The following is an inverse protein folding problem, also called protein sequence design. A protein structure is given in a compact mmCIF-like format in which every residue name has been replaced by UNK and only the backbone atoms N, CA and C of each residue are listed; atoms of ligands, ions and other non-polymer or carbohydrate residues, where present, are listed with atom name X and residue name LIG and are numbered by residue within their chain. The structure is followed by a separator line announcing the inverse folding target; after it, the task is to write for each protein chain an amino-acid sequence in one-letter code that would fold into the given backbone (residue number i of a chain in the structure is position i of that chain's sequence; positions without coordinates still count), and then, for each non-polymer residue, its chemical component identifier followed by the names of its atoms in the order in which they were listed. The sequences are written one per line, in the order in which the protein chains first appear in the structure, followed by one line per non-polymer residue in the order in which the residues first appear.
data_IF_627658338619
#
_entry.id   IF_627658338619
#
_cell.length_a   1.000
_cell.length_b   1.000
_cell.length_c   1.000
_cell.angle_alpha   90.00
_cell.angle_beta   90.00
_cell.angle_gamma   90.00
#
_symmetry.space_group_name_H-M   'P 1'
#
loop_
_entity.id
_entity.type
_entity.pdbx_description
1 polymer ?
#
# COMPACT_ATOMS: atom_id res chain seq x y z
N UNK A 1 -21.94 -78.49 10.80
CA UNK A 1 -20.86 -78.63 9.78
C UNK A 1 -20.18 -77.35 9.68
N UNK A 2 -18.89 -77.45 10.04
CA UNK A 2 -17.86 -76.53 10.57
C UNK A 2 -17.75 -75.39 9.62
N UNK A 3 -18.13 -75.00 8.25
CA UNK A 3 -17.53 -73.94 7.85
C UNK A 3 -18.73 -73.14 7.31
N UNK A 4 -19.68 -73.23 8.22
CA UNK A 4 -20.53 -71.97 8.34
C UNK A 4 -20.48 -70.89 10.16
N UNK A 5 -19.17 -70.60 9.54
CA UNK A 5 -18.71 -69.25 10.41
C UNK A 5 -19.18 -67.68 9.63
N UNK A 6 -19.54 -67.16 10.53
CA UNK A 6 -20.29 -66.03 10.20
C UNK A 6 -19.36 -64.70 9.58
N UNK A 7 -19.13 -64.26 8.67
CA UNK A 7 -18.17 -63.00 8.28
C UNK A 7 -17.96 -62.11 9.41
N UNK A 8 -16.57 -62.17 10.14
CA UNK A 8 -16.68 -60.89 10.84
C UNK A 8 -16.36 -59.74 10.24
N UNK A 9 -17.61 -58.75 10.99
CA UNK A 9 -17.36 -57.26 10.79
C UNK A 9 -16.49 -56.59 10.62
N UNK A 10 -15.92 -56.48 9.83
CA UNK A 10 -14.88 -55.56 9.20
C UNK A 10 -14.61 -54.15 9.80
N UNK A 11 -13.79 -53.60 10.30
CA UNK A 11 -13.38 -52.74 11.17
C UNK A 11 -13.76 -51.28 10.65
N UNK A 12 -14.95 -51.23 11.51
CA UNK A 12 -15.25 -49.93 11.10
C UNK A 12 -15.00 -48.73 11.09
N UNK A 13 -14.57 -47.86 9.71
CA UNK A 13 -14.06 -46.59 9.45
C UNK A 13 -14.70 -45.64 10.27
N UNK A 14 -13.62 -44.83 11.14
CA UNK A 14 -14.14 -43.78 11.59
C UNK A 14 -14.72 -42.59 10.64
N UNK A 15 -16.03 -42.13 11.03
CA UNK A 15 -16.74 -40.91 10.44
C UNK A 15 -15.51 -40.09 10.22
N UNK A 16 -15.50 -39.42 8.64
CA UNK A 16 -14.86 -38.84 8.34
C UNK A 16 -15.22 -37.42 9.26
N UNK A 17 -15.09 -36.33 10.07
CA UNK A 17 -15.43 -35.63 10.70
C UNK A 17 -14.82 -34.24 9.37
N UNK A 18 -15.97 -33.82 9.06
CA UNK A 18 -15.74 -32.85 8.17
C UNK A 18 -14.81 -32.02 8.61
N UNK A 19 -13.52 -31.30 8.25
CA UNK A 19 -13.13 -30.38 8.51
C UNK A 19 -13.31 -29.60 7.97
N UNK A 20 -14.26 -28.37 8.21
CA UNK A 20 -14.89 -27.56 7.85
C UNK A 20 -13.21 -26.24 7.37
N UNK A 21 -12.38 -26.66 6.62
CA UNK A 21 -11.48 -25.61 6.44
C UNK A 21 -12.09 -24.34 6.69
N UNK A 22 -11.83 -23.53 7.64
CA UNK A 22 -12.36 -22.03 7.75
C UNK A 22 -11.11 -21.59 7.07
N UNK A 23 -11.39 -21.11 5.38
CA UNK A 23 -10.47 -20.11 4.68
C UNK A 23 -10.75 -18.75 5.64
N UNK A 24 -9.55 -18.17 6.77
CA UNK A 24 -9.36 -17.15 6.82
C UNK A 24 -9.28 -16.69 5.83
N UNK A 25 -10.20 -15.62 5.31
CA UNK A 25 -9.93 -14.62 3.94
C UNK A 25 -8.92 -13.34 4.48
N UNK A 26 -7.90 -13.66 4.05
CA UNK A 26 -6.69 -12.35 4.92
C UNK A 26 -6.99 -11.46 3.76
N UNK A 27 -7.71 -10.26 4.51
CA UNK A 27 -7.97 -9.32 3.78
C UNK A 27 -6.22 -8.36 3.49
N UNK A 28 -5.98 -8.04 2.24
CA UNK A 28 -4.80 -7.60 2.31
C UNK A 28 -4.72 -6.67 3.15
N UNK A 29 -3.79 -6.56 4.09
CA UNK A 29 -3.44 -5.34 4.58
C UNK A 29 -2.80 -4.00 4.20
N UNK A 30 -3.38 -3.08 3.91
CA UNK A 30 -2.89 -1.77 3.30
C UNK A 30 -1.74 -1.52 4.08
N UNK A 31 -1.00 -1.63 4.18
CA UNK A 31 0.45 -1.14 5.16
C UNK A 31 0.49 -0.01 5.55
N UNK A 32 -0.53 0.81 6.48
CA UNK A 32 -0.60 2.23 7.42
C UNK A 32 0.95 2.81 7.24
N UNK A 33 1.01 3.85 6.92
CA UNK A 33 2.63 4.94 7.65
C UNK A 33 2.40 5.23 8.52
N UNK A 34 3.55 4.33 9.43
CA UNK A 34 3.71 4.13 10.72
C UNK A 34 4.05 6.24 10.99
N UNK A 35 3.48 6.77 12.33
CA UNK A 35 4.42 7.96 12.46
C UNK A 35 5.35 8.41 12.56
N UNK A 36 6.42 7.70 12.59
CA UNK A 36 8.02 7.81 13.12
C UNK A 36 8.06 7.99 11.38
N UNK A 37 7.79 6.70 10.57
CA UNK A 37 8.12 7.35 8.91
C UNK A 37 6.86 8.39 8.69
N UNK A 38 5.96 8.50 8.93
CA UNK A 38 5.02 10.04 8.61
C UNK A 38 6.31 11.09 8.96
N UNK A 39 6.90 11.19 9.82
CA UNK A 39 7.53 12.72 9.97
C UNK A 39 8.96 12.50 9.32
N UNK A 40 9.36 11.06 8.62
CA UNK A 40 10.36 11.34 7.65
C UNK A 40 10.05 11.73 6.45
N UNK A 41 8.78 11.19 6.33
CA UNK A 41 8.72 11.25 5.02
C UNK A 41 7.88 12.81 4.63
N UNK A 42 7.43 13.58 6.04
CA UNK A 42 7.81 15.26 5.84
C UNK A 42 8.81 15.75 5.60
N UNK A 43 9.78 15.51 6.59
CA UNK A 43 11.17 15.68 5.64
C UNK A 43 11.52 15.43 4.82
N UNK A 44 11.76 14.56 3.77
CA UNK A 44 11.84 14.29 2.53
C UNK A 44 11.12 14.86 1.83
N UNK A 45 9.77 14.98 1.74
CA UNK A 45 8.92 16.27 0.81
C UNK A 45 9.75 17.54 1.28
N UNK A 46 9.84 17.99 2.74
CA UNK A 46 10.64 19.07 2.47
C UNK A 46 11.98 19.69 1.78
N UNK A 47 12.66 18.47 2.43
CA UNK A 47 13.90 18.84 1.16
C UNK A 47 14.11 18.46 0.26
N UNK A 48 13.50 17.59 -0.25
CA UNK A 48 14.11 16.54 -1.22
C UNK A 48 13.24 17.52 -2.84
N UNK A 49 11.38 17.39 -2.18
CA UNK A 49 10.60 17.63 -3.18
C UNK A 49 10.81 19.14 -2.93
N UNK A 50 11.00 19.71 -1.84
CA UNK A 50 10.93 21.03 -1.58
C UNK A 50 12.22 21.79 -2.79
N UNK A 51 13.10 21.32 -2.94
CA UNK A 51 14.16 21.42 -3.78
C UNK A 51 13.99 22.45 -5.12
N UNK A 52 12.85 21.70 -5.60
CA UNK A 52 12.36 21.54 -6.84
C UNK A 52 11.30 22.73 -7.02
N UNK A 53 10.55 22.09 -5.95
CA UNK A 53 8.96 22.77 -5.69
C UNK A 53 8.91 24.12 -4.91
N UNK A 54 9.90 24.40 -4.78
CA UNK A 54 10.44 25.68 -3.64
C UNK A 54 9.92 24.99 -2.18
N UNK A 55 10.70 25.60 -1.29
CA UNK A 55 10.86 24.86 0.38
C UNK A 55 9.15 25.22 0.86
N UNK A 56 8.48 26.21 0.53
CA UNK A 56 7.06 26.73 0.64
C UNK A 56 6.07 25.37 -0.30
N UNK A 57 6.73 25.26 -1.08
CA UNK A 57 5.98 24.28 -2.23
C UNK A 57 5.56 25.05 -3.13
N UNK A 58 5.59 26.57 -2.90
CA UNK A 58 4.72 27.20 -4.46
C UNK A 58 5.67 27.35 -5.31
N UNK A 59 6.07 26.57 -5.49
CA UNK A 59 6.93 26.86 -6.81
C UNK A 59 8.26 26.47 -7.05
N UNK A 60 9.27 26.77 -7.83
CA UNK A 60 10.40 26.69 -8.25
C UNK A 60 11.09 26.47 -9.72
N UNK A 61 11.91 25.62 -9.66
CA UNK A 61 12.11 24.70 -11.19
C UNK A 61 11.11 23.66 -10.96
N UNK A 62 10.34 23.25 -10.50
CA UNK A 62 8.93 22.26 -10.75
C UNK A 62 7.61 23.51 -10.37
N UNK A 63 6.21 23.21 -10.82
CA UNK A 63 5.47 23.64 -9.94
C UNK A 63 4.82 23.58 -8.68
N UNK A 64 4.21 24.61 -8.67
CA UNK A 64 3.66 24.43 -6.88
C UNK A 64 2.89 23.50 -6.43
N UNK A 65 3.28 22.63 -5.09
CA UNK A 65 2.55 21.77 -5.15
C UNK A 65 1.49 22.16 -3.45
N UNK A 66 0.79 23.44 -3.30
CA UNK A 66 -0.11 23.61 -2.45
C UNK A 66 -0.83 22.88 -2.49
N UNK A 67 -1.95 22.82 -1.27
CA UNK A 67 -2.91 22.31 -1.57
C UNK A 67 -4.35 22.56 -2.49
N UNK A 68 -3.90 24.16 -2.85
CA UNK A 68 -4.82 24.78 -3.58
C UNK A 68 -4.74 24.56 -5.40
N UNK A 69 -3.13 24.52 -5.43
CA UNK A 69 -2.76 24.08 -6.74
C UNK A 69 -2.75 22.60 -7.04
N UNK A 70 -2.97 21.83 -6.12
CA UNK A 70 -3.27 19.76 -6.40
C UNK A 70 -4.95 19.91 -5.90
N UNK A 71 -5.89 20.70 -5.98
CA UNK A 71 -7.15 20.72 -5.39
C UNK A 71 -8.20 20.20 -6.80
N UNK A 72 -7.58 20.18 -7.64
CA UNK A 72 -8.53 19.42 -8.66
C UNK A 72 -7.63 17.82 -9.15
N UNK A 73 -6.24 17.70 -8.47
CA UNK A 73 -5.52 16.84 -8.80
C UNK A 73 -6.09 15.50 -8.07
N UNK A 74 -5.94 14.40 -9.03
CA UNK A 74 -6.63 12.81 -8.48
C UNK A 74 -5.04 12.24 -7.72
N UNK A 75 -5.39 11.86 -6.77
CA UNK A 75 -4.60 11.47 -5.44
C UNK A 75 -3.88 10.49 -6.03
N UNK A 76 -4.04 9.18 -6.52
CA UNK A 76 -3.83 8.06 -6.76
C UNK A 76 -2.93 8.73 -8.33
N UNK A 77 -3.19 9.45 -9.09
CA UNK A 77 -2.24 10.20 -9.95
C UNK A 77 -1.10 10.55 -9.44
N UNK A 78 -1.34 11.87 -8.65
CA UNK A 78 -0.26 11.84 -8.06
C UNK A 78 0.97 10.96 -7.48
N UNK A 79 0.32 10.33 -6.55
CA UNK A 79 1.22 8.96 -5.89
C UNK A 79 2.21 8.49 -7.22
N UNK A 80 1.15 7.87 -7.96
CA UNK A 80 2.17 7.38 -9.52
C UNK A 80 3.59 8.38 -10.20
N UNK A 81 2.93 10.01 -9.98
CA UNK A 81 3.85 10.84 -10.74
C UNK A 81 5.34 10.86 -9.76
N UNK A 82 4.96 10.83 -7.74
CA UNK A 82 5.61 10.31 -7.61
C UNK A 82 6.87 9.31 -7.46
N UNK A 83 6.29 8.13 -7.82
CA UNK A 83 6.97 6.87 -7.89
C UNK A 83 7.67 6.92 -8.92
N UNK A 84 6.87 7.01 -10.33
CA UNK A 84 7.17 6.76 -11.60
C UNK A 84 8.09 8.06 -12.67
N UNK A 85 8.23 9.40 -11.48
CA UNK A 85 8.30 10.60 -12.30
C UNK A 85 7.33 10.94 -13.37
N UNK A 86 8.35 12.02 -14.28
CA UNK A 86 7.91 12.13 -15.60
C UNK A 86 8.66 12.41 -16.47
N UNK A 87 8.67 11.04 -17.40
CA UNK A 87 9.51 10.89 -18.29
C UNK A 87 9.88 12.21 -19.34
N UNK A 88 10.96 13.17 -19.49
CA UNK A 88 11.22 13.80 -20.28
C UNK A 88 11.34 15.29 -19.32
N UNK A 89 11.16 14.91 -18.46
CA UNK A 89 11.18 16.22 -17.39
C UNK A 89 12.37 16.26 -16.49
N UNK A 90 12.60 16.99 -15.81
CA UNK A 90 13.63 16.95 -14.04
C UNK A 90 13.07 16.39 -13.09
N UNK A 91 11.38 15.95 -13.10
CA UNK A 91 11.05 15.07 -12.08
C UNK A 91 11.30 13.49 -11.96
N UNK A 92 12.01 12.67 -11.26
CA UNK A 92 13.11 11.65 -11.41
C UNK A 92 11.62 10.95 -10.53
N UNK A 93 11.75 9.59 -11.17
CA UNK A 93 11.24 8.52 -10.44
C UNK A 93 11.37 8.17 -8.92
N UNK A 94 10.71 7.74 -8.19
CA UNK A 94 10.96 7.65 -6.37
C UNK A 94 10.98 6.27 -5.67
N UNK A 95 10.40 5.32 -6.84
CA UNK A 95 10.03 3.97 -6.32
C UNK A 95 11.10 3.39 -5.95
N UNK A 96 12.39 3.52 -6.21
CA UNK A 96 13.68 2.72 -5.08
C UNK A 96 13.63 3.48 -3.86
N UNK A 97 12.46 4.29 -3.73
CA UNK A 97 12.80 4.99 -2.30
C UNK A 97 11.61 4.64 -1.15
N UNK A 98 10.45 4.59 -1.68
CA UNK A 98 9.09 5.02 -1.79
C UNK A 98 8.07 3.54 -2.23
N UNK A 99 7.66 3.20 -1.03
CA UNK A 99 6.28 2.18 -1.20
C UNK A 99 5.35 3.06 -2.00
N UNK A 100 4.35 2.05 -2.65
CA UNK A 100 3.27 2.58 -3.13
C UNK A 100 2.01 3.52 -1.73
N UNK A 101 2.11 3.11 -0.92
CA UNK A 101 1.44 3.65 0.63
C UNK A 101 2.06 4.70 0.76
N UNK A 102 3.10 4.60 0.77
CA UNK A 102 4.37 5.99 1.12
C UNK A 102 3.76 7.44 -0.09
N UNK A 103 3.51 6.95 -0.94
CA UNK A 103 3.34 7.82 -2.09
C UNK A 103 2.10 8.38 -1.96
N UNK A 104 1.34 7.66 -1.82
CA UNK A 104 -0.30 8.06 -1.31
C UNK A 104 -0.21 8.86 -0.15
N UNK A 105 0.54 8.82 0.81
CA UNK A 105 0.78 9.45 2.04
C UNK A 105 1.40 10.69 1.61
N UNK A 106 2.21 11.08 1.09
CA UNK A 106 2.63 12.29 -0.12
C UNK A 106 1.93 12.62 -0.80
N UNK A 107 0.97 12.27 -1.21
CA UNK A 107 -0.13 13.00 -2.38
C UNK A 107 -1.21 13.26 -1.18
N UNK A 108 -1.55 12.86 -0.08
CA UNK A 108 -2.93 13.36 0.89
C UNK A 108 -2.11 14.44 1.84
N UNK A 109 -0.95 14.11 1.74
CA UNK A 109 -0.25 15.58 3.00
C UNK A 109 0.15 16.71 1.72
N UNK A 110 0.72 16.49 0.73
CA UNK A 110 0.58 17.76 0.02
C UNK A 110 -0.58 18.64 -0.85
N UNK A 111 -1.74 17.33 -0.55
CA UNK A 111 -3.31 17.71 -0.55
C UNK A 111 -3.49 18.53 0.76
N UNK A 112 -3.05 18.54 1.70
CA UNK A 112 -3.22 18.80 3.30
C UNK A 112 -4.54 18.06 3.90
N UNK A 113 -5.08 16.80 3.02
CA UNK A 113 -5.39 15.76 3.62
C UNK A 113 -4.89 14.31 4.05
N UNK A 114 -4.28 15.05 4.80
CA UNK A 114 -3.32 13.65 6.05
C UNK A 114 -3.72 13.76 6.59
N UNK A 115 -4.21 12.29 7.62
CA UNK A 115 -5.03 12.09 9.22
C UNK A 115 -4.08 12.61 10.48
#
# INVERSE_FOLDING_TARGET
PRWMRPCAKGPGWPPMRSLAALMLLALPAVAEVSPNRAAELEHLVLQDCGSCHGLTMKGGLGRPLTPEALAEADRDSLALIVLDGLPGTAMPPWRPLLTEAEALWIADYLKGETP
#
